data_IF_921649755251
#
_entry.id   IF_921649755251
#
_cell.length_a   1.000
_cell.length_b   1.000
_cell.length_c   1.000
_cell.angle_alpha   90.00
_cell.angle_beta   90.00
_cell.angle_gamma   90.00
#
_symmetry.space_group_name_H-M   'P 1'
#
loop_
_entity.id
_entity.type
_entity.pdbx_description
1 polymer ?
#
# COMPACT_ATOMS: atom_id res chain seq x y z
N UNK A 1 12.09 -19.32 -7.00
CA UNK A 1 11.67 -18.39 -5.95
C UNK A 1 12.57 -17.50 -5.69
N UNK A 2 12.58 -16.13 -5.39
CA UNK A 2 13.32 -15.30 -5.13
C UNK A 2 14.58 -15.39 -4.24
N UNK A 3 13.99 -16.37 -3.04
CA UNK A 3 15.24 -16.77 -1.85
C UNK A 3 16.22 -17.90 -2.82
N UNK A 4 15.61 -18.88 -3.63
CA UNK A 4 16.62 -19.35 -4.18
C UNK A 4 17.55 -19.08 -4.98
N UNK A 5 16.95 -17.71 -5.85
CA UNK A 5 18.21 -17.29 -6.80
C UNK A 5 18.99 -16.07 -5.92
N UNK A 6 18.78 -16.16 -4.19
CA UNK A 6 19.97 -15.22 -3.87
C UNK A 6 19.82 -13.65 -4.22
N UNK A 7 18.36 -13.11 -4.37
CA UNK A 7 17.79 -12.20 -4.46
C UNK A 7 17.61 -11.00 -3.34
N UNK A 8 18.11 -10.47 -2.78
CA UNK A 8 18.42 -9.10 -1.54
C UNK A 8 16.94 -8.17 -1.59
N UNK A 9 17.13 -8.07 -0.50
CA UNK A 9 15.92 -7.24 -0.05
C UNK A 9 14.46 -7.35 -0.47
N UNK A 10 14.42 -8.75 -0.98
CA UNK A 10 13.28 -9.40 -1.29
C UNK A 10 12.04 -8.81 -0.48
N UNK A 11 11.98 -8.82 1.10
CA UNK A 11 10.96 -8.45 1.75
C UNK A 11 10.37 -6.70 1.35
N UNK A 12 11.36 -5.69 0.73
CA UNK A 12 11.05 -4.53 0.40
C UNK A 12 9.88 -4.89 -0.88
N UNK A 13 10.28 -5.25 -1.90
CA UNK A 13 9.70 -5.58 -3.06
C UNK A 13 8.41 -6.03 -2.51
N UNK A 14 8.17 -7.28 -2.08
CA UNK A 14 6.93 -7.57 -1.19
C UNK A 14 6.05 -6.85 -0.62
N UNK A 15 6.63 -6.03 0.47
CA UNK A 15 6.12 -4.96 1.04
C UNK A 15 5.56 -4.00 0.14
N UNK A 16 5.77 -3.52 -0.75
CA UNK A 16 5.08 -2.40 -1.44
C UNK A 16 4.17 -2.85 -2.09
N UNK A 17 4.33 -3.74 -3.05
CA UNK A 17 3.13 -4.76 -3.31
C UNK A 17 1.84 -5.11 -2.57
N UNK A 18 1.96 -5.77 -1.40
CA UNK A 18 0.91 -5.58 -0.58
C UNK A 18 0.47 -4.46 0.05
N UNK A 19 1.05 -3.53 0.34
CA UNK A 19 0.74 -2.32 0.61
C UNK A 19 -0.01 -1.66 -0.39
N UNK A 20 0.11 -1.74 -1.84
CA UNK A 20 -0.01 -1.26 -3.13
C UNK A 20 -2.03 -2.01 -2.76
N UNK A 21 -1.94 -3.20 -2.74
CA UNK A 21 -3.29 -3.99 -2.99
C UNK A 21 -4.25 -3.62 -1.41
N UNK A 22 -3.39 -3.26 -0.58
CA UNK A 22 -4.41 -2.95 0.69
C UNK A 22 -4.90 -1.69 0.46
N UNK A 23 -4.05 -0.51 0.03
CA UNK A 23 -4.04 0.52 0.29
C UNK A 23 -5.66 0.79 -1.29
N UNK A 24 -5.34 0.19 -2.23
CA UNK A 24 -6.62 0.12 -3.25
C UNK A 24 -7.91 -0.49 -3.17
N UNK A 25 -7.76 -1.38 -1.52
CA UNK A 25 -8.76 -2.29 -1.85
C UNK A 25 -9.37 -1.73 -0.56
N UNK A 26 -8.52 -0.14 0.19
CA UNK A 26 -9.21 0.34 1.24
C UNK A 26 -10.35 1.47 0.50
N UNK A 27 -9.56 2.43 -0.27
CA UNK A 27 -10.08 3.16 -0.93
C UNK A 27 -11.17 2.93 -1.83
N UNK A 28 -11.02 1.44 -2.37
CA UNK A 28 -12.14 1.17 -3.02
C UNK A 28 -13.58 0.90 -2.33
N UNK A 29 -13.39 0.04 -1.22
CA UNK A 29 -14.37 0.22 -0.22
C UNK A 29 -14.97 1.67 0.57
N UNK A 30 -14.33 2.50 0.29
CA UNK A 30 -14.76 3.59 1.05
C UNK A 30 -14.78 5.24 0.19
N UNK A 31 -15.56 4.41 -0.95
CA UNK A 31 -15.30 5.00 -2.76
C UNK A 31 -14.75 6.28 -2.22
N UNK A 32 -13.40 6.34 -2.19
CA UNK A 32 -12.07 6.95 -2.57
C UNK A 32 -12.00 8.08 -1.17
N UNK A 33 -12.56 7.85 0.00
CA UNK A 33 -13.08 8.23 1.23
C UNK A 33 -11.83 8.33 1.78
N UNK A 34 -10.39 9.06 1.85
CA UNK A 34 -9.40 8.45 2.21
C UNK A 34 -9.25 8.46 3.99
N UNK A 35 -9.93 9.63 4.27
CA UNK A 35 -9.66 9.58 5.45
C UNK A 35 -9.97 8.15 6.28
N UNK A 36 -11.02 7.71 6.17
CA UNK A 36 -11.90 6.42 6.26
C UNK A 36 -10.88 5.34 5.56
N UNK A 37 -10.37 5.40 4.61
CA UNK A 37 -9.31 4.28 4.30
C UNK A 37 -8.55 4.28 4.98
N UNK A 38 -7.72 5.88 5.98
CA UNK A 38 -6.20 5.75 6.35
C UNK A 38 -7.02 4.67 8.18
N UNK A 39 -8.28 4.93 8.36
CA UNK A 39 -8.46 4.34 9.77
C UNK A 39 -9.16 3.26 9.68
N UNK A 40 -9.62 2.81 8.39
CA UNK A 40 -9.42 1.05 8.19
C UNK A 40 -8.60 0.05 8.11
N UNK A 41 -7.11 0.85 7.55
CA UNK A 41 -5.80 0.02 7.20
C UNK A 41 -4.85 0.86 8.71
N UNK A 42 -5.58 1.48 10.18
CA UNK A 42 -4.77 1.80 11.16
C UNK A 42 -3.62 2.40 11.05
N UNK A 43 -3.42 3.64 9.75
CA UNK A 43 -2.43 4.66 9.22
C UNK A 43 -2.79 5.75 9.40
N UNK A 44 -2.31 6.83 9.59
CA UNK A 44 -2.84 7.93 9.65
C UNK A 44 -3.03 8.47 8.20
N UNK A 45 -3.48 9.57 7.89
CA UNK A 45 -4.26 10.30 6.82
C UNK A 45 -3.08 10.39 5.55
N UNK A 46 -1.76 11.32 6.88
CA UNK A 46 -1.13 11.72 6.06
C UNK A 46 0.04 10.99 5.35
N UNK A 47 0.50 9.36 6.28
CA UNK A 47 0.58 8.09 5.77
C UNK A 47 0.17 7.89 5.07
N UNK A 48 -1.37 7.59 4.63
CA UNK A 48 -1.44 7.00 3.56
C UNK A 48 -1.66 7.82 2.22
N UNK A 49 -1.68 9.16 2.36
CA UNK A 49 -1.50 10.16 1.24
C UNK A 49 -0.26 10.09 0.76
N UNK A 50 1.02 10.05 1.41
CA UNK A 50 2.21 9.80 0.83
C UNK A 50 2.12 7.98 0.15
N UNK A 51 1.77 7.12 0.78
CA UNK A 51 2.05 6.05 0.10
C UNK A 51 1.22 5.83 -1.13
N UNK A 52 -0.13 6.35 -1.36
CA UNK A 52 -1.11 6.27 -2.56
C UNK A 52 0.35 7.18 -3.80
N UNK A 53 1.17 8.34 -3.43
CA UNK A 53 2.17 9.19 -4.12
C UNK A 53 3.00 7.85 -4.61
N UNK A 54 3.72 7.32 -3.27
CA UNK A 54 5.27 6.56 -3.30
C UNK A 54 4.56 5.14 -3.96
N UNK A 55 3.67 4.86 -4.09
CA UNK A 55 2.85 3.50 -5.02
C UNK A 55 2.39 4.16 -6.62
N UNK A 56 2.02 5.36 -6.50
CA UNK A 56 1.64 5.56 -8.00
C UNK A 56 0.81 4.78 -7.94
N UNK A 57 -0.46 4.83 -6.89
CA UNK A 57 -2.16 4.41 -6.67
C UNK A 57 -2.75 5.59 -7.60
N UNK A 58 -3.12 5.17 -8.62
CA UNK A 58 -4.24 6.17 -9.47
C UNK A 58 -5.77 5.80 -9.20
N UNK A 59 -6.23 6.89 -8.41
CA UNK A 59 -7.57 6.62 -7.92
C UNK A 59 -8.54 6.65 -9.23
#
# INVERSE_FOLDING_TARGET
DALNRGEQNVLEARTKDFERVMIVKALQHTDGRRIEAANQLGMGRNTLTRKIQELDIKE
#
